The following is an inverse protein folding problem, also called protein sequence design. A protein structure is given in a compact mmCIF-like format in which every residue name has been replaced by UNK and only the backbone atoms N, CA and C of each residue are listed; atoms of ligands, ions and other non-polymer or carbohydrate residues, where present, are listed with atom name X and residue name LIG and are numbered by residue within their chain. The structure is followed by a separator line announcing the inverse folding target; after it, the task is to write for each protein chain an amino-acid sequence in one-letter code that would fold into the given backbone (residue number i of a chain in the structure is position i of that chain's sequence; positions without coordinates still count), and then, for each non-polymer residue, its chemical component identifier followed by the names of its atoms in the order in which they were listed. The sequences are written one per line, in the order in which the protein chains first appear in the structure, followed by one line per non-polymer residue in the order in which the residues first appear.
data_IF_893443569348
#
_entry.id   IF_893443569348
#
_cell.length_a   1.000
_cell.length_b   1.000
_cell.length_c   1.000
_cell.angle_alpha   90.00
_cell.angle_beta   90.00
_cell.angle_gamma   90.00
#
_symmetry.space_group_name_H-M   'P 1'
#
loop_
_entity.id
_entity.type
_entity.pdbx_description
1 polymer ?
#
# COMPACT_ATOMS: atom_id res chain seq x y z
N UNK A 1 1.29 6.54 3.33
CA UNK A 1 2.18 6.06 4.17
C UNK A 1 3.72 6.73 4.97
N UNK A 2 4.11 6.80 3.45
CA UNK A 2 5.62 7.55 3.79
C UNK A 2 5.73 8.88 4.88
N UNK A 3 4.54 9.83 4.69
CA UNK A 3 4.52 10.98 5.11
C UNK A 3 3.94 10.23 6.91
N UNK A 4 3.12 9.44 7.13
CA UNK A 4 2.66 8.89 7.95
C UNK A 4 3.90 8.40 9.03
N UNK A 5 5.21 7.82 8.79
CA UNK A 5 6.03 7.05 8.85
C UNK A 5 6.88 8.22 9.46
N UNK A 6 7.31 9.67 8.78
CA UNK A 6 7.88 10.36 8.85
C UNK A 6 8.05 11.07 9.99
N UNK A 7 6.21 11.32 10.52
CA UNK A 7 5.56 12.28 11.61
C UNK A 7 5.94 11.56 12.73
N UNK A 8 6.12 10.21 13.16
CA UNK A 8 6.63 9.40 14.16
C UNK A 8 7.80 10.09 14.68
N UNK A 9 8.62 10.48 14.25
CA UNK A 9 9.87 10.69 14.19
C UNK A 9 10.98 10.00 14.80
N UNK A 10 11.06 8.77 15.06
CA UNK A 10 12.06 7.44 14.60
C UNK A 10 11.64 6.40 13.84
N UNK A 11 12.76 5.73 13.51
CA UNK A 11 12.78 4.62 12.71
C UNK A 11 12.22 3.26 13.11
N UNK A 12 12.57 2.94 14.19
CA UNK A 12 12.01 1.89 14.67
C UNK A 12 10.42 1.55 15.40
N UNK A 13 9.79 1.21 14.71
CA UNK A 13 8.56 1.56 14.56
C UNK A 13 7.86 0.22 14.83
N UNK A 14 8.66 -1.07 15.45
CA UNK A 14 8.37 -2.24 16.23
C UNK A 14 6.64 -1.99 17.27
N UNK A 15 6.44 -2.67 16.94
CA UNK A 15 5.19 -3.22 17.81
C UNK A 15 3.55 -1.70 17.51
N UNK A 16 4.09 -0.66 16.27
CA UNK A 16 3.03 0.04 15.97
C UNK A 16 2.37 -0.64 14.84
N UNK A 17 0.97 -0.28 14.84
CA UNK A 17 -0.24 -0.53 13.59
C UNK A 17 -0.14 0.44 12.25
N UNK A 18 0.00 0.17 10.91
CA UNK A 18 -0.20 1.65 10.07
C UNK A 18 -1.39 0.71 9.17
N UNK A 19 -2.66 1.91 9.00
CA UNK A 19 -3.91 1.70 8.52
C UNK A 19 -3.65 2.53 7.39
N UNK A 20 -3.92 1.86 5.95
CA UNK A 20 -3.75 2.45 4.72
C UNK A 20 -5.40 2.04 3.71
N UNK A 21 -5.52 3.52 3.17
CA UNK A 21 -6.53 3.33 2.23
C UNK A 21 -6.33 2.68 1.17
N UNK A 22 -5.49 2.05 0.40
CA UNK A 22 -5.25 1.12 -0.44
C UNK A 22 -3.83 0.20 -0.14
N UNK A 23 -3.96 -0.50 -1.04
CA UNK A 23 -2.51 -1.64 -0.72
C UNK A 23 -1.45 -1.14 -1.06
N UNK A 24 -0.17 -0.68 -0.36
CA UNK A 24 0.82 0.25 -0.83
C UNK A 24 1.42 0.10 -1.92
N UNK A 25 1.74 1.00 -2.50
CA UNK A 25 2.96 0.72 -3.65
C UNK A 25 4.28 0.56 -3.31
N UNK A 26 5.49 0.17 -4.48
CA UNK A 26 6.50 -0.47 -4.06
C UNK A 26 7.59 0.61 -2.97
N UNK A 27 7.14 1.70 -3.14
CA UNK A 27 8.14 2.80 -2.51
C UNK A 27 7.50 2.91 -0.92
N UNK A 28 6.31 2.85 -0.33
CA UNK A 28 5.67 2.64 0.90
C UNK A 28 5.85 1.79 1.36
N UNK A 29 5.80 0.32 0.60
CA UNK A 29 5.99 -1.09 1.11
C UNK A 29 7.60 -1.21 1.59
N UNK A 30 8.43 -0.78 1.10
CA UNK A 30 9.92 -0.58 1.28
C UNK A 30 10.47 0.27 2.20
N UNK A 31 9.71 1.38 2.50
CA UNK A 31 9.72 2.08 3.43
C UNK A 31 8.53 1.72 5.25
N UNK A 32 7.67 0.90 4.85
CA UNK A 32 6.89 0.00 5.89
C UNK A 32 7.72 -1.20 6.27
N UNK A 33 8.77 -1.71 5.85
CA UNK A 33 9.49 -3.12 5.98
C UNK A 33 10.82 -2.24 6.49
N UNK A 34 10.90 -0.92 5.95
CA UNK A 34 12.89 -0.49 6.47
C UNK A 34 12.50 0.05 8.11
N UNK A 35 11.19 0.55 8.20
CA UNK A 35 10.73 1.10 9.48
C UNK A 35 10.40 0.28 10.69
N UNK A 36 10.21 -1.16 10.29
CA UNK A 36 10.17 -2.79 11.14
C UNK A 36 8.26 -2.36 11.64
N UNK A 37 7.32 -1.64 10.71
CA UNK A 37 5.92 -1.63 11.18
C UNK A 37 5.60 -3.10 11.49
N UNK A 38 4.77 -3.80 12.63
CA UNK A 38 4.79 -4.87 13.15
C UNK A 38 3.33 -5.14 11.60
N UNK A 39 2.00 -3.97 11.98
CA UNK A 39 0.97 -4.78 11.18
C UNK A 39 0.55 -3.50 10.18
N UNK A 40 0.15 -3.99 9.29
CA UNK A 40 -0.71 -3.08 8.08
C UNK A 40 -1.78 -3.59 7.91
N UNK A 41 -2.99 -2.87 8.14
CA UNK A 41 -4.24 -2.79 7.81
C UNK A 41 -4.33 -1.90 6.39
N UNK A 42 -4.91 -2.37 5.12
CA UNK A 42 -5.15 -2.18 4.17
C UNK A 42 -6.86 -2.32 4.22
N UNK A 43 -7.15 -1.04 3.23
CA UNK A 43 -8.67 -1.25 2.43
C UNK A 43 -8.60 -1.80 1.17
N UNK A 44 -8.61 -1.18 -0.09
CA UNK A 44 -8.96 -1.68 -1.08
C UNK A 44 -7.45 -2.22 -1.42
N UNK A 45 -7.81 -3.65 -2.56
CA UNK A 45 -6.92 -4.49 -3.06
C UNK A 45 -6.17 -3.54 -4.41
N UNK A 46 -4.93 -4.24 -4.65
CA UNK A 46 -4.17 -4.02 -5.73
C UNK A 46 -4.94 -3.38 -6.37
N UNK A 47 -6.05 -4.18 -7.19
CA UNK A 47 -6.90 -3.86 -8.65
C UNK A 47 -7.36 -2.88 -8.73
N UNK A 48 -8.02 -2.53 -7.28
CA UNK A 48 -9.20 -1.80 -7.04
C UNK A 48 -7.74 0.00 -7.34
N UNK A 49 -7.02 -0.19 -6.56
CA UNK A 49 -5.91 0.84 -6.43
C UNK A 49 -5.57 1.58 -7.47
N UNK A 50 -5.83 0.05 -8.72
CA UNK A 50 -5.20 0.62 -9.86
C UNK A 50 -6.35 1.43 -10.55
N UNK A 51 -7.39 0.41 -10.65
CA UNK A 51 -8.53 0.83 -11.39
C UNK A 51 -9.63 2.38 -11.34
N UNK A 52 -8.84 2.94 -9.72
CA UNK A 52 -8.91 4.13 -9.27
C UNK A 52 -8.19 5.41 -10.46
N UNK A 53 -7.16 4.62 -11.06
CA UNK A 53 -6.04 5.55 -11.79
C UNK A 53 -4.59 5.78 -10.89
N UNK A 54 -4.31 5.09 -9.92
CA UNK A 54 -3.06 4.63 -8.96
C UNK A 54 -2.21 3.36 -9.96
N UNK A 55 -2.20 4.07 -11.29
CA UNK A 55 -1.07 2.65 -11.56
C UNK A 55 0.01 2.35 -11.65
N UNK A 56 0.67 1.78 -10.99
CA UNK A 56 2.20 1.72 -10.67
C UNK A 56 2.51 0.14 -11.05
N UNK A 57 1.88 -0.16 -11.67
CA UNK A 57 2.01 -1.88 -12.59
C UNK A 57 3.43 -1.82 -13.17
N UNK A 58 3.80 -1.00 -13.70
CA UNK A 58 4.85 -0.98 -14.43
C UNK A 58 6.29 -1.11 -13.53
N UNK A 59 6.36 -0.72 -12.37
CA UNK A 59 7.55 -0.01 -11.11
C UNK A 59 7.16 -1.46 -10.37
N UNK A 60 5.75 -2.06 -10.44
CA UNK A 60 5.88 -3.47 -9.60
C UNK A 60 6.38 -4.82 -10.20
N UNK A 61 6.06 -4.23 -11.66
CA UNK A 61 6.59 -5.44 -12.46
C UNK A 61 8.21 -5.59 -11.94
N UNK A 62 8.48 -4.39 -12.53
CA UNK A 62 10.12 -4.22 -12.30
C UNK A 62 10.86 -4.93 -11.02
N UNK A 63 10.26 -4.68 -9.46
CA UNK A 63 10.68 -4.97 -8.55
C UNK A 63 10.37 -6.65 -8.70
N UNK A 64 8.86 -6.69 -9.19
CA UNK A 64 8.90 -8.65 -9.09
C UNK A 64 9.74 -9.44 -9.91
N UNK A 65 10.11 -8.59 -11.32
CA UNK A 65 11.25 -9.42 -11.59
C UNK A 65 12.41 -9.61 -10.99
N UNK A 66 12.85 -8.27 -10.42
CA UNK A 66 14.13 -8.66 -10.18
C UNK A 66 14.27 -9.71 -8.81
N UNK A 67 12.94 -9.81 -7.74
CA UNK A 67 12.51 -10.34 -6.12
C UNK A 67 12.02 -11.87 -6.62
N UNK A 68 11.39 -12.13 -8.08
CA UNK A 68 11.19 -13.16 -8.53
C UNK A 68 9.25 -12.95 -7.79
N UNK A 69 8.91 -12.13 -8.11
CA UNK A 69 7.38 -12.20 -7.57
C UNK A 69 6.31 -11.30 -8.51
N UNK A 70 5.21 -11.41 -8.43
CA UNK A 70 4.19 -10.39 -8.90
C UNK A 70 3.50 -9.97 -8.40
N UNK A 71 2.74 -8.79 -9.21
CA UNK A 71 2.22 -7.52 -7.69
C UNK A 71 1.01 -8.32 -7.00
N UNK A 72 0.78 -9.29 -7.56
CA UNK A 72 -0.73 -9.94 -6.89
C UNK A 72 -0.39 -10.91 -5.93
N UNK A 73 0.64 -11.52 -5.89
CA UNK A 73 1.43 -12.60 -4.88
C UNK A 73 1.95 -11.29 -3.75
N UNK A 74 2.16 -10.19 -4.13
CA UNK A 74 2.65 -9.55 -3.00
C UNK A 74 1.47 -9.60 -1.56
N UNK A 75 0.45 -9.25 -2.16
CA UNK A 75 -0.80 -9.31 -1.07
C UNK A 75 -0.53 -10.36 0.16
N UNK A 76 -0.27 -11.80 -1.01
CA UNK A 76 -0.31 -13.00 -0.20
C UNK A 76 1.11 -12.90 0.35
N UNK A 77 2.14 -12.42 0.23
CA UNK A 77 3.51 -13.36 0.96
C UNK A 77 3.49 -12.49 2.15
N UNK A 78 3.61 -13.52 2.82
CA UNK A 78 4.49 -13.13 4.27
C UNK A 78 5.84 -12.69 4.30
N UNK A 79 5.70 -11.61 4.65
CA UNK A 79 6.91 -10.46 4.64
C UNK A 79 7.55 -11.11 6.41
N UNK A 80 8.69 -11.15 6.39
CA UNK A 80 9.49 -11.15 8.03
C UNK A 80 9.38 -9.89 8.64
N UNK A 81 8.18 -10.57 10.02
CA UNK A 81 8.26 -9.32 10.79
C UNK A 81 7.04 -8.24 10.39
N UNK A 82 6.47 -8.50 9.43
CA UNK A 82 4.96 -7.85 9.10
C UNK A 82 3.90 -8.50 9.04
N UNK A 83 3.02 -8.34 9.47
CA UNK A 83 1.74 -8.66 9.59
C UNK A 83 0.82 -7.91 8.62
N UNK A 84 0.28 -8.05 7.33
CA UNK A 84 -0.39 -7.74 6.72
C UNK A 84 -1.68 -8.08 6.66
N UNK A 85 -3.21 -6.99 6.56
CA UNK A 85 -4.59 -7.69 6.92
C UNK A 85 -5.36 -6.88 6.11
N UNK A 86 -5.92 -6.94 5.52
CA UNK A 86 -7.27 -6.38 4.61
C UNK A 86 -8.44 -6.10 5.53
N UNK A 87 -8.93 -5.01 5.27
CA UNK A 87 -10.18 -4.79 6.04
C UNK A 87 -11.27 -4.23 4.89
N UNK A 88 -11.68 -5.29 3.99
CA UNK A 88 -12.66 -4.85 3.19
C UNK A 88 -13.71 -3.79 3.75
N UNK A 89 -13.75 -2.56 3.59
CA UNK A 89 -14.69 -1.99 3.95
C UNK A 89 -15.26 -1.02 3.04
N UNK A 90 -16.61 -0.79 3.11
CA UNK A 90 -17.76 -0.37 1.83
C UNK A 90 -16.71 1.39 1.55
N UNK A 91 -16.72 1.94 2.68
CA UNK A 91 -16.42 3.39 2.34
C UNK A 91 -15.04 3.22 1.66
N UNK A 92 -14.04 2.42 2.08
CA UNK A 92 -12.59 2.35 0.90
C UNK A 92 -12.98 2.39 -0.55
N UNK A 93 -13.89 1.49 -0.87
CA UNK A 93 -14.73 1.86 -2.62
C UNK A 93 -15.43 2.96 -2.63
N UNK A 94 -15.53 3.74 -1.91
CA UNK A 94 -16.59 4.59 -1.80
C UNK A 94 -15.46 5.77 -2.39
N UNK A 95 -14.60 6.15 -1.69
CA UNK A 95 -13.49 7.04 -1.37
C UNK A 95 -12.93 7.23 -2.49
N UNK A 96 -12.49 5.89 -3.52
CA UNK A 96 -12.03 5.83 -4.63
C UNK A 96 -13.42 5.87 -5.88
N UNK A 97 -14.57 6.12 -6.09
CA UNK A 97 -15.61 6.62 -6.74
C UNK A 97 -15.60 8.34 -6.03
N UNK A 98 -15.28 8.63 -5.39
CA UNK A 98 -14.99 10.31 -5.07
C UNK A 98 -13.61 10.66 -5.57
N UNK A 99 -13.19 10.16 -5.56
CA UNK A 99 -11.64 10.69 -6.31
C UNK A 99 -12.10 10.41 -7.36
N UNK A 100 -12.56 9.73 -7.94
CA UNK A 100 -12.39 9.75 -9.86
C UNK A 100 -13.45 10.78 -10.45
N UNK A 101 -14.55 11.21 -9.09
CA UNK A 101 -15.54 12.24 -9.81
C UNK A 101 -14.34 13.86 -9.53
N UNK A 102 -12.93 13.15 -8.92
CA UNK A 102 -12.80 15.02 -9.38
C UNK A 102 -12.13 15.86 -10.60
N UNK A 103 -12.61 17.11 -10.53
CA UNK A 103 -12.53 17.57 -12.24
C UNK A 103 -10.56 17.54 -12.09
N UNK A 104 -10.08 18.30 -11.18
CA UNK A 104 -8.52 17.99 -11.54
C UNK A 104 -7.56 17.24 -10.66
N UNK A 105 -8.32 16.01 -10.67
CA UNK A 105 -7.72 14.77 -10.25
C UNK A 105 -6.20 14.48 -11.58
N UNK A 106 -4.96 14.01 -10.67
CA UNK A 106 -4.08 13.55 -11.66
C UNK A 106 -3.46 11.92 -11.54
N UNK A 107 -3.56 11.68 -12.56
CA UNK A 107 -3.10 10.62 -12.90
C UNK A 107 -2.01 10.31 -12.63
N UNK A 108 -1.91 8.86 -12.21
CA UNK A 108 -0.10 8.37 -12.51
C UNK A 108 0.02 7.25 -13.52
#
# INVERSE_FOLDING_TARGET
EVAALRKVGHLDLRGHTLYATGFPCVMCLGAILWSRVSTLYYCNDYAMTRAAGFDDEEFMRAVGTVFGCTPSVLEEVRLPGLDIRRLALPEGAALYEEWKGLPDRQLY
#
